data_IF_056292924186
#
_entry.id   IF_056292924186
#
_cell.length_a   1.000
_cell.length_b   1.000
_cell.length_c   1.000
_cell.angle_alpha   90.00
_cell.angle_beta   90.00
_cell.angle_gamma   90.00
#
_symmetry.space_group_name_H-M   'P 1'
#
loop_
_entity.id
_entity.type
_entity.pdbx_description
1 polymer ?
#
# COMPACT_ATOMS: atom_id res chain seq x y z
N UNK A 1 10.01 2.08 -6.80
CA UNK A 1 11.62 1.35 -6.08
C UNK A 1 11.50 1.10 -4.83
N UNK A 2 10.94 -0.56 -4.25
CA UNK A 2 10.84 -0.32 -3.24
C UNK A 2 11.85 0.07 -2.59
N UNK A 3 12.30 0.51 -1.05
CA UNK A 3 12.96 0.55 0.26
C UNK A 3 14.12 -0.49 -0.27
N UNK A 4 13.91 -2.20 -0.07
CA UNK A 4 14.95 -2.85 0.28
C UNK A 4 15.57 -3.26 -1.50
N UNK A 5 14.98 -2.11 -2.62
CA UNK A 5 15.56 -2.54 -3.87
C UNK A 5 16.38 -1.40 -4.32
N UNK A 6 16.30 -0.45 -2.72
CA UNK A 6 17.82 0.82 -2.85
C UNK A 6 16.80 2.02 -3.48
N UNK A 7 15.43 1.99 -3.33
CA UNK A 7 15.03 2.87 -3.23
C UNK A 7 14.92 3.83 -2.32
N UNK A 8 14.72 5.56 -2.36
CA UNK A 8 14.85 6.18 -1.73
C UNK A 8 14.13 5.99 -0.48
N UNK A 9 14.20 6.52 0.59
CA UNK A 9 13.06 6.48 1.92
C UNK A 9 12.63 8.03 1.48
N UNK A 10 11.48 7.78 1.18
CA UNK A 10 10.59 9.11 0.55
C UNK A 10 9.06 9.19 1.16
N UNK A 11 8.67 10.04 1.92
CA UNK A 11 7.12 10.03 2.13
C UNK A 11 6.13 9.78 0.96
N UNK A 12 6.93 10.27 0.12
CA UNK A 12 5.64 10.51 -1.23
C UNK A 12 5.73 8.84 -1.86
N UNK A 13 6.19 7.93 -1.37
CA UNK A 13 6.47 6.32 -2.09
C UNK A 13 6.45 4.97 -0.74
N UNK A 14 6.02 5.90 0.64
CA UNK A 14 5.37 5.08 1.66
C UNK A 14 4.07 5.35 2.61
N UNK A 15 3.91 4.30 3.25
CA UNK A 15 2.63 4.10 3.94
C UNK A 15 2.75 4.01 5.45
N UNK A 16 2.24 4.45 6.10
CA UNK A 16 2.21 4.20 7.86
C UNK A 16 1.08 3.22 8.08
N UNK A 17 1.92 1.83 8.54
CA UNK A 17 0.05 0.73 8.83
C UNK A 17 0.52 0.32 10.38
N UNK A 18 -0.54 0.03 10.92
CA UNK A 18 -0.22 -0.80 12.14
C UNK A 18 0.42 -2.06 12.03
N UNK A 19 1.28 -2.80 13.39
CA UNK A 19 2.03 -3.62 13.29
C UNK A 19 1.21 -4.84 12.85
N UNK A 20 0.06 -5.43 12.46
CA UNK A 20 -0.79 -6.03 12.14
C UNK A 20 -0.95 -6.20 11.03
N UNK A 21 -1.74 -4.94 10.51
CA UNK A 21 -1.71 -4.57 8.64
C UNK A 21 -0.22 -4.61 8.49
N UNK A 22 0.79 -3.94 8.81
CA UNK A 22 2.11 -4.41 8.22
C UNK A 22 3.14 -5.24 8.10
N UNK A 23 2.72 -6.47 9.45
CA UNK A 23 2.73 -8.35 8.96
C UNK A 23 2.18 -8.82 7.95
N UNK A 24 0.80 -8.65 7.76
CA UNK A 24 0.24 -9.03 6.69
C UNK A 24 0.38 -8.77 6.00
N UNK A 25 0.74 -7.43 4.85
CA UNK A 25 0.91 -6.99 4.02
C UNK A 25 2.75 -7.57 3.33
N UNK A 26 3.61 -7.59 4.52
CA UNK A 26 4.66 -8.33 4.06
C UNK A 26 4.68 -10.07 3.91
N UNK A 27 4.02 -10.81 4.69
CA UNK A 27 3.55 -11.84 4.72
C UNK A 27 2.71 -12.37 3.49
N UNK A 28 1.74 -11.73 3.37
CA UNK A 28 0.64 -12.13 2.75
C UNK A 28 0.88 -11.26 0.95
N UNK A 29 0.16 -11.96 -0.07
CA UNK A 29 -0.05 -11.75 -1.58
C UNK A 29 -0.33 -9.95 -1.49
N UNK A 30 -0.42 -9.04 -0.43
CA UNK A 30 -0.65 -8.36 -0.64
C UNK A 30 0.15 -6.91 -1.42
N UNK A 31 -0.16 -6.17 -1.94
CA UNK A 31 0.70 -5.13 -2.76
C UNK A 31 0.00 -3.30 -2.92
N UNK A 32 1.00 -2.77 -2.53
CA UNK A 32 0.93 -1.57 -2.49
C UNK A 32 1.26 -0.69 -3.65
N UNK A 33 0.63 0.06 -4.36
CA UNK A 33 1.06 0.88 -5.09
C UNK A 33 0.92 2.31 -4.61
N UNK A 34 1.64 3.78 -5.19
CA UNK A 34 1.64 4.83 -4.64
C UNK A 34 0.91 5.77 -5.97
N UNK A 35 -0.23 6.80 -6.13
CA UNK A 35 -0.56 7.32 -6.71
C UNK A 35 -0.73 8.17 -5.89
N UNK A 36 -0.05 9.73 -6.69
CA UNK A 36 0.20 10.75 -6.14
C UNK A 36 0.14 11.10 -4.80
N UNK A 37 1.17 10.81 -4.30
CA UNK A 37 1.50 10.20 -2.75
C UNK A 37 0.23 9.63 -1.68
N UNK A 38 -0.52 8.86 -2.53
CA UNK A 38 -1.85 8.39 -1.37
C UNK A 38 -1.60 6.80 -2.23
N UNK A 39 -1.65 5.89 -0.89
CA UNK A 39 -1.30 4.24 -1.20
C UNK A 39 -2.82 4.23 -1.57
N UNK A 40 -2.47 3.26 -2.31
CA UNK A 40 -3.57 1.78 -2.80
C UNK A 40 -3.12 0.51 -3.12
N UNK A 41 -4.05 -0.19 -1.96
CA UNK A 41 -3.90 -1.84 -1.53
C UNK A 41 -4.73 -2.99 -2.69
N UNK A 42 -3.44 -3.47 -3.06
CA UNK A 42 -4.07 -4.53 -4.05
C UNK A 42 -4.14 -5.60 -3.38
N UNK A 43 -5.32 -6.14 -2.84
CA UNK A 43 -5.41 -7.46 -2.15
C UNK A 43 -5.41 -9.11 -2.80
N UNK A 44 -4.90 -9.78 -2.34
CA UNK A 44 -4.78 -11.23 -2.57
C UNK A 44 -5.66 -11.32 -3.26
N UNK A 45 -5.83 -12.50 -4.34
CA UNK A 45 -6.55 -13.07 -5.80
C UNK A 45 -7.66 -13.75 -4.71
N UNK A 46 -7.33 -14.17 -3.78
CA UNK A 46 -8.31 -15.14 -3.33
C UNK A 46 -9.63 -13.95 -2.37
N UNK A 47 -9.34 -13.02 -2.16
CA UNK A 47 -10.04 -11.98 -1.32
C UNK A 47 -11.01 -10.91 -2.50
N UNK A 48 -9.76 -10.51 -3.86
CA UNK A 48 -10.38 -10.11 -4.89
C UNK A 48 -9.82 -10.80 -6.00
N UNK A 49 -10.53 -11.45 -6.86
CA UNK A 49 -10.06 -12.34 -8.24
C UNK A 49 -9.55 -11.32 -9.37
N UNK A 50 -10.11 -10.17 -8.89
CA UNK A 50 -9.71 -8.40 -10.58
C UNK A 50 -8.58 -8.30 -9.45
N UNK A 51 -8.06 -8.35 -8.57
CA UNK A 51 -7.12 -7.23 -8.03
C UNK A 51 -7.19 -6.52 -8.04
N UNK A 52 -8.41 -5.41 -7.64
CA UNK A 52 -8.58 -3.92 -7.93
C UNK A 52 -7.95 -3.18 -6.36
N UNK A 53 -7.24 -2.45 -7.39
CA UNK A 53 -6.18 -1.45 -6.29
C UNK A 53 -7.87 -0.64 -5.20
N UNK A 54 -7.34 -0.64 -4.09
CA UNK A 54 -8.49 0.03 -3.08
C UNK A 54 -7.82 1.15 -2.27
N UNK A 55 -8.22 2.42 -2.19
CA UNK A 55 -7.55 3.23 -0.76
C UNK A 55 -8.71 3.11 0.10
N UNK A 56 -7.90 3.59 1.39
CA UNK A 56 -8.82 4.37 2.19
C UNK A 56 -9.15 5.62 2.40
N UNK A 57 -10.79 5.81 2.22
CA UNK A 57 -11.78 7.39 1.62
C UNK A 57 -11.45 8.00 3.43
N UNK A 58 -11.41 7.15 3.97
CA UNK A 58 -11.75 7.83 5.16
C UNK A 58 -10.65 9.57 5.44
N UNK A 59 -9.65 9.50 4.47
CA UNK A 59 -8.41 10.37 4.52
C UNK A 59 -8.66 10.61 3.18
N UNK A 60 -9.32 12.00 3.26
CA UNK A 60 -9.87 12.97 2.57
C UNK A 60 -8.15 13.67 2.62
N UNK A 61 -7.16 13.85 1.32
CA UNK A 61 -6.61 15.15 1.60
C UNK A 61 -6.82 16.06 2.26
N UNK A 62 -6.15 16.77 2.72
CA UNK A 62 -5.87 18.22 3.06
C UNK A 62 -5.09 18.66 1.43
N UNK A 63 -6.07 19.50 0.66
CA UNK A 63 -5.23 20.12 -0.71
C UNK A 63 -4.75 21.27 0.28
#
# INVERSE_FOLDING_TARGET
MHWLNGGITSEETMALLCRHHHTTIHQQDWEIIMQDGIPYYIPPAWIDPQRKATRNTMHVGVA
#
